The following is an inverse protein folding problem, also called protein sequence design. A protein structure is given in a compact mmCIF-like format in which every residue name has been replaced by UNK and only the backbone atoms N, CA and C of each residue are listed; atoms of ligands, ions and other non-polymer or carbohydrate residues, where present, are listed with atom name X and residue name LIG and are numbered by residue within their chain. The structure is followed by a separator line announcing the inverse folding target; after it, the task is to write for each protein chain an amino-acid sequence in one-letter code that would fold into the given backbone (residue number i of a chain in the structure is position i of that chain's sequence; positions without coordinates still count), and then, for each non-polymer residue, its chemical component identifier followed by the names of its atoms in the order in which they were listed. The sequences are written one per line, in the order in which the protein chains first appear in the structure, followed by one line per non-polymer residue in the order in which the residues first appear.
data_IF_594234938711
#
_entry.id   IF_594234938711
#
_cell.length_a   1.000
_cell.length_b   1.000
_cell.length_c   1.000
_cell.angle_alpha   90.00
_cell.angle_beta   90.00
_cell.angle_gamma   90.00
#
_symmetry.space_group_name_H-M   'P 1'
#
loop_
_entity.id
_entity.type
_entity.pdbx_description
1 polymer ?
#
# COMPACT_ATOMS: atom_id res chain seq x y z
N UNK A 1 -16.87 -5.23 -8.30
CA UNK A 1 -16.46 -5.85 -9.73
C UNK A 1 -16.58 -7.18 -10.12
N UNK A 2 -18.00 -8.05 -10.32
CA UNK A 2 -17.82 -9.47 -10.35
C UNK A 2 -17.43 -10.04 -11.61
N UNK A 3 -16.05 -10.79 -11.80
CA UNK A 3 -15.61 -10.85 -12.92
C UNK A 3 -16.13 -12.14 -14.22
N UNK A 4 -17.54 -12.01 -13.99
CA UNK A 4 -18.36 -12.67 -14.87
C UNK A 4 -18.63 -12.05 -16.16
N UNK A 5 -18.06 -12.04 -16.54
CA UNK A 5 -18.22 -11.27 -18.20
C UNK A 5 -19.94 -11.97 -19.10
N UNK A 6 -20.75 -10.57 -18.76
CA UNK A 6 -22.19 -11.68 -18.96
C UNK A 6 -21.88 -12.39 -20.88
N UNK A 7 -21.22 -11.60 -21.07
CA UNK A 7 -21.15 -11.77 -22.80
C UNK A 7 -20.58 -12.92 -23.14
N UNK A 8 -20.53 -14.24 -22.35
CA UNK A 8 -19.36 -15.26 -22.60
C UNK A 8 -20.64 -16.12 -22.77
N UNK A 9 -20.62 -16.57 -24.00
CA UNK A 9 -21.84 -18.07 -24.05
C UNK A 9 -20.84 -19.06 -23.11
N UNK A 10 -21.62 -19.47 -22.43
CA UNK A 10 -21.39 -20.75 -21.34
C UNK A 10 -21.98 -21.66 -22.29
N UNK A 11 -21.15 -23.14 -22.03
CA UNK A 11 -21.03 -24.34 -22.93
C UNK A 11 -22.34 -25.27 -22.71
N UNK A 12 -23.33 -24.99 -23.84
CA UNK A 12 -25.01 -25.30 -23.80
C UNK A 12 -24.53 -27.02 -23.62
N UNK A 13 -26.12 -27.60 -23.16
CA UNK A 13 -26.01 -28.91 -22.22
C UNK A 13 -25.24 -29.85 -24.13
N UNK A 14 -25.25 -29.23 -25.05
CA UNK A 14 -24.80 -30.52 -26.42
C UNK A 14 -23.34 -30.31 -26.67
N UNK A 15 -22.96 -29.29 -25.55
CA UNK A 15 -20.84 -29.32 -25.47
C UNK A 15 -20.56 -30.19 -25.06
N UNK A 16 -19.24 -30.95 -25.97
CA UNK A 16 -18.21 -31.69 -26.77
C UNK A 16 -17.25 -31.65 -24.90
N UNK A 17 -17.17 -32.89 -24.44
CA UNK A 17 -15.95 -32.66 -23.21
C UNK A 17 -14.83 -32.16 -23.72
N UNK A 18 -14.21 -32.10 -24.78
CA UNK A 18 -13.39 -31.07 -25.05
C UNK A 18 -13.60 -29.55 -24.66
N UNK A 19 -14.90 -29.38 -24.93
CA UNK A 19 -15.23 -27.93 -25.42
C UNK A 19 -15.42 -27.67 -23.79
N UNK A 20 -15.58 -28.15 -22.90
CA UNK A 20 -15.77 -28.12 -21.06
C UNK A 20 -14.69 -28.56 -20.57
N UNK A 21 -13.77 -29.30 -21.27
CA UNK A 21 -12.06 -29.46 -20.73
C UNK A 21 -11.70 -27.60 -21.19
N UNK A 22 -11.78 -26.81 -22.25
CA UNK A 22 -11.39 -25.81 -22.75
C UNK A 22 -11.59 -24.82 -22.05
N UNK A 23 -12.85 -24.66 -21.50
CA UNK A 23 -13.39 -23.59 -20.60
C UNK A 23 -12.90 -23.18 -19.54
N UNK A 24 -12.54 -24.72 -18.45
CA UNK A 24 -12.54 -24.56 -17.52
C UNK A 24 -10.59 -24.82 -17.44
N UNK A 25 -10.00 -24.71 -18.58
CA UNK A 25 -8.53 -24.39 -18.56
C UNK A 25 -9.05 -22.68 -18.48
N UNK A 26 -9.56 -21.95 -19.47
CA UNK A 26 -9.67 -20.99 -19.74
C UNK A 26 -10.10 -19.83 -17.93
N UNK A 27 -10.99 -20.61 -17.14
CA UNK A 27 -11.01 -19.72 -16.08
C UNK A 27 -10.21 -20.21 -14.81
N UNK A 28 -9.86 -21.17 -15.50
CA UNK A 28 -8.39 -21.75 -14.30
C UNK A 28 -6.96 -20.41 -14.52
N UNK A 29 -7.08 -20.06 -15.67
CA UNK A 29 -5.97 -18.72 -15.79
C UNK A 29 -6.65 -17.60 -15.49
N UNK A 30 -7.70 -17.30 -15.41
CA UNK A 30 -8.41 -16.24 -15.22
C UNK A 30 -8.26 -15.80 -13.48
N UNK A 31 -8.40 -16.95 -12.97
CA UNK A 31 -8.69 -16.95 -11.79
C UNK A 31 -7.10 -16.73 -11.09
N UNK A 32 -6.16 -17.67 -11.75
CA UNK A 32 -4.94 -17.59 -11.33
C UNK A 32 -3.82 -15.94 -11.80
N UNK A 33 -4.99 -15.42 -12.63
CA UNK A 33 -4.29 -14.09 -13.03
C UNK A 33 -5.08 -12.94 -11.86
N UNK A 34 -5.94 -13.25 -11.24
CA UNK A 34 -6.72 -12.54 -10.66
C UNK A 34 -5.71 -12.86 -9.01
N UNK A 35 -5.71 -14.15 -8.40
CA UNK A 35 -4.46 -14.72 -7.40
C UNK A 35 -3.16 -13.63 -7.77
N UNK A 36 -2.74 -13.88 -8.40
CA UNK A 36 -1.20 -12.99 -9.11
C UNK A 36 -1.86 -11.86 -8.77
N UNK A 37 -2.97 -10.65 -9.02
CA UNK A 37 -3.21 -9.46 -8.64
C UNK A 37 -3.72 -8.59 -7.64
N UNK A 38 -4.38 -9.91 -6.96
CA UNK A 38 -4.90 -9.76 -5.31
C UNK A 38 -3.24 -9.87 -4.30
N UNK A 39 -2.61 -11.13 -4.63
CA UNK A 39 -0.88 -11.48 -4.00
C UNK A 39 -0.07 -9.88 -4.69
N UNK A 40 -0.01 -9.33 -5.92
CA UNK A 40 0.95 -8.22 -5.55
C UNK A 40 -0.01 -6.99 -5.16
N UNK A 41 -1.01 -6.91 -4.59
CA UNK A 41 -1.54 -5.84 -3.58
C UNK A 41 -1.29 -6.39 -2.44
N UNK A 42 -1.24 -6.99 -1.76
CA UNK A 42 -0.80 -7.51 -0.66
C UNK A 42 0.65 -7.29 -0.38
N UNK A 43 1.03 -7.77 -1.34
CA UNK A 43 2.78 -7.24 -1.03
C UNK A 43 3.52 -5.67 -1.29
N UNK A 44 2.69 -4.52 -1.81
CA UNK A 44 2.56 -3.69 -1.62
C UNK A 44 1.66 -3.46 -0.43
N UNK A 45 0.98 -3.43 0.28
CA UNK A 45 0.67 -3.22 1.21
C UNK A 45 1.57 -3.75 2.34
N UNK A 46 2.20 -5.21 2.64
CA UNK A 46 3.48 -5.56 3.41
C UNK A 46 4.49 -4.32 3.49
N UNK A 47 4.81 -4.06 1.92
CA UNK A 47 5.93 -3.50 1.84
C UNK A 47 5.76 -1.49 2.56
N UNK A 48 4.72 -1.43 2.47
CA UNK A 48 4.39 -0.18 2.82
C UNK A 48 4.21 0.29 5.26
N UNK A 49 3.91 -1.28 5.12
CA UNK A 49 3.74 -1.42 6.84
C UNK A 49 5.06 -1.51 7.42
N UNK A 50 5.70 -2.12 6.62
CA UNK A 50 7.27 -2.21 6.87
C UNK A 50 7.85 -1.12 6.95
N UNK A 51 7.70 -0.13 6.10
CA UNK A 51 8.56 0.69 6.34
C UNK A 51 8.31 1.71 6.94
N UNK A 52 6.55 2.09 7.06
CA UNK A 52 6.28 2.88 8.21
C UNK A 52 6.73 2.65 9.60
N UNK A 53 7.04 1.01 10.01
CA UNK A 53 7.39 0.63 11.17
C UNK A 53 8.76 1.16 11.16
N UNK A 54 9.84 0.84 10.41
CA UNK A 54 10.85 0.97 10.64
C UNK A 54 11.16 2.56 10.56
N UNK A 55 10.22 3.88 10.05
CA UNK A 55 10.32 5.02 10.14
C UNK A 55 9.95 5.30 11.68
N UNK A 56 8.84 4.49 12.41
CA UNK A 56 8.72 5.13 13.77
C UNK A 56 9.70 4.87 14.59
N UNK A 57 10.32 3.35 14.51
CA UNK A 57 11.58 3.48 15.18
C UNK A 57 13.26 4.33 15.19
N UNK A 58 13.14 4.58 13.88
CA UNK A 58 13.88 6.05 13.56
C UNK A 58 13.04 7.19 14.38
N UNK A 59 12.12 7.70 14.29
CA UNK A 59 11.23 8.74 14.65
C UNK A 59 11.48 8.81 15.88
N UNK A 60 11.10 7.97 16.56
CA UNK A 60 10.93 7.51 18.00
C UNK A 60 11.88 7.96 19.07
N UNK A 61 13.30 7.31 18.65
CA UNK A 61 14.95 7.91 18.61
C UNK A 61 15.17 9.54 17.89
N UNK A 62 14.76 9.82 17.26
CA UNK A 62 14.82 11.17 16.71
C UNK A 62 14.48 12.66 17.55
N UNK A 63 13.13 12.10 17.89
CA UNK A 63 12.30 13.01 18.61
C UNK A 63 12.60 13.48 19.82
N UNK A 64 12.60 11.52 20.74
CA UNK A 64 13.81 11.94 21.72
C UNK A 64 14.57 12.66 21.91
N UNK A 65 15.47 12.71 21.15
CA UNK A 65 16.94 13.77 20.57
C UNK A 65 16.82 15.17 20.78
N UNK A 66 15.15 15.72 19.44
CA UNK A 66 15.26 16.96 19.47
C UNK A 66 14.42 17.72 20.50
N UNK A 67 13.57 16.47 21.29
CA UNK A 67 12.90 16.88 22.82
C UNK A 67 13.92 17.27 23.95
N UNK A 68 15.02 16.73 23.89
CA UNK A 68 16.21 17.22 24.89
C UNK A 68 16.97 18.33 24.08
N UNK A 69 16.98 18.39 22.68
CA UNK A 69 18.07 19.47 22.36
C UNK A 69 16.99 20.82 22.40
N UNK A 70 15.76 20.55 22.27
CA UNK A 70 14.62 21.80 22.68
C UNK A 70 14.45 22.64 24.08
N UNK A 71 15.12 21.62 25.13
CA UNK A 71 15.31 21.83 26.34
C UNK A 71 16.78 21.91 26.66
N UNK A 72 16.94 23.60 26.67
CA UNK A 72 18.12 24.07 26.92
C UNK A 72 18.38 23.86 28.86
N UNK A 73 19.38 24.31 29.18
CA UNK A 73 19.59 24.86 30.80
C UNK A 73 18.54 25.69 31.18
N UNK A 74 17.50 26.68 30.26
CA UNK A 74 16.70 27.38 31.20
C UNK A 74 15.16 26.91 31.02
N UNK A 75 14.68 26.01 30.40
CA UNK A 75 13.47 25.76 30.42
C UNK A 75 12.65 26.38 29.16
N UNK A 76 12.80 26.99 28.32
CA UNK A 76 12.18 27.78 27.80
C UNK A 76 11.87 27.56 25.89
N UNK A 77 11.15 26.60 25.58
CA UNK A 77 11.02 26.50 23.70
C UNK A 77 10.97 27.17 23.48
N UNK A 78 11.46 27.58 22.27
CA UNK A 78 11.44 29.11 21.51
C UNK A 78 10.00 29.15 20.45
N UNK A 79 9.49 29.37 20.65
CA UNK A 79 7.83 29.04 20.22
C UNK A 79 7.74 30.70 18.38
N UNK A 80 8.38 29.62 17.54
CA UNK A 80 9.06 30.38 16.27
C UNK A 80 8.40 29.58 14.83
N UNK A 81 8.40 28.65 15.22
CA UNK A 81 7.58 27.97 13.74
C UNK A 81 5.65 27.51 13.89
N UNK A 82 5.34 28.03 13.43
CA UNK A 82 3.65 27.42 13.46
C UNK A 82 3.41 26.02 13.27
N UNK A 83 2.65 25.06 13.83
CA UNK A 83 2.87 23.74 13.72
C UNK A 83 1.95 23.89 12.48
N UNK A 84 1.37 24.65 11.68
CA UNK A 84 0.77 24.38 10.23
C UNK A 84 1.92 24.08 9.59
N UNK A 85 3.17 24.83 9.60
CA UNK A 85 4.58 24.66 8.56
C UNK A 85 4.71 23.73 8.43
N UNK A 86 4.94 22.92 9.98
CA UNK A 86 5.49 21.23 10.32
C UNK A 86 5.01 20.45 9.32
N UNK A 87 3.67 20.48 9.68
CA UNK A 87 2.48 19.59 9.03
C UNK A 87 2.74 19.45 7.51
N UNK A 88 2.78 20.72 6.92
CA UNK A 88 2.73 21.11 5.78
C UNK A 88 4.32 20.45 5.47
N UNK A 89 5.04 20.29 5.67
CA UNK A 89 6.37 19.92 5.45
C UNK A 89 6.54 18.21 5.07
N UNK A 90 6.30 18.19 6.24
CA UNK A 90 6.04 16.30 6.79
C UNK A 90 4.78 15.95 5.64
N UNK A 91 4.14 16.43 4.82
CA UNK A 91 3.41 16.10 3.68
C UNK A 91 3.71 15.71 2.95
N UNK A 92 4.37 16.81 2.68
CA UNK A 92 5.35 17.78 1.15
C UNK A 92 6.29 16.24 1.24
N UNK A 93 7.19 15.92 2.23
CA UNK A 93 7.86 14.65 2.16
C UNK A 93 7.67 13.50 1.85
N UNK A 94 5.97 12.99 2.72
CA UNK A 94 5.55 11.95 2.25
C UNK A 94 5.32 11.90 1.14
N UNK A 95 4.60 12.47 0.62
CA UNK A 95 4.14 12.24 -1.04
C UNK A 95 5.37 12.53 -1.98
N UNK A 96 6.69 12.68 -1.95
CA UNK A 96 7.61 12.80 -2.51
C UNK A 96 8.18 11.54 -2.40
N UNK A 97 8.72 11.01 -1.33
CA UNK A 97 9.04 9.64 -0.77
C UNK A 97 7.84 8.48 -1.64
N UNK A 98 6.83 8.95 -1.10
CA UNK A 98 6.04 7.94 -1.94
C UNK A 98 5.88 7.81 -3.57
N UNK A 99 6.34 9.12 -3.97
CA UNK A 99 6.58 9.54 -5.61
C UNK A 99 7.92 8.82 -6.27
N UNK A 100 8.93 8.75 -4.96
CA UNK A 100 10.09 8.64 -5.65
C UNK A 100 10.67 6.97 -4.99
N UNK A 101 9.79 6.05 -4.70
CA UNK A 101 10.06 4.80 -4.17
C UNK A 101 8.95 3.80 -5.39
#
# INVERSE_FOLDING_TARGET
MTGVDPSRPEPGPEASADDLQADIEKTREQLGETVTALSAKLDVKSRAKQAAAHTKDRLAGTASKVAGAARNNQGSLRPAVPVGVIVAALAVGVVIWIRHR
#
